data_IF_967491588141
#
_entry.id   IF_967491588141
#
_cell.length_a   1.000
_cell.length_b   1.000
_cell.length_c   1.000
_cell.angle_alpha   90.00
_cell.angle_beta   90.00
_cell.angle_gamma   90.00
#
_symmetry.space_group_name_H-M   'P 1'
#
loop_
_entity.id
_entity.type
_entity.pdbx_description
1 polymer ?
#
# COMPACT_ATOMS: atom_id res chain seq x y z
N UNK A 1 -10.86 20.14 0.06
CA UNK A 1 -9.92 19.20 -0.72
C UNK A 1 -10.56 17.85 -0.27
N UNK A 2 -11.62 17.74 -0.99
CA UNK A 2 -12.57 16.84 -0.68
C UNK A 2 -12.19 15.15 -1.85
N UNK A 3 -11.39 14.39 -1.57
CA UNK A 3 -11.42 13.38 -1.86
C UNK A 3 -12.25 12.58 -1.90
N UNK A 4 -12.79 12.14 -3.12
CA UNK A 4 -14.08 11.50 -3.19
C UNK A 4 -13.67 10.10 -2.35
N UNK A 5 -14.49 9.48 -1.42
CA UNK A 5 -14.51 8.10 -0.69
C UNK A 5 -14.56 7.05 -1.61
N UNK A 6 -13.66 6.85 -2.46
CA UNK A 6 -13.38 5.46 -2.76
C UNK A 6 -12.06 5.45 -2.82
N UNK A 7 -11.07 5.27 -1.81
CA UNK A 7 -9.33 4.99 -2.20
C UNK A 7 -8.96 3.70 -1.96
N UNK A 8 -9.21 2.68 -2.97
CA UNK A 8 -9.01 1.24 -2.54
C UNK A 8 -7.09 1.64 -2.57
N UNK A 9 -6.71 2.34 -3.33
CA UNK A 9 -5.38 2.93 -3.80
C UNK A 9 -4.59 3.38 -2.12
N UNK A 10 -5.61 4.01 -0.99
CA UNK A 10 -4.82 4.07 -0.09
C UNK A 10 -4.80 3.18 0.86
N UNK A 11 -5.80 2.16 0.57
CA UNK A 11 -5.48 0.52 1.45
C UNK A 11 -4.80 -0.12 1.09
N UNK A 12 -4.43 0.26 -0.10
CA UNK A 12 -3.33 -0.77 -0.95
C UNK A 12 -1.60 -0.37 -0.48
N UNK A 13 -1.31 1.27 -0.29
CA UNK A 13 -0.13 1.14 -0.04
C UNK A 13 -0.22 1.42 0.90
N UNK A 14 -1.52 1.60 1.64
CA UNK A 14 -1.43 1.68 3.56
C UNK A 14 -1.31 -0.14 3.98
N UNK A 15 -1.50 -0.95 3.14
CA UNK A 15 -1.47 -2.41 3.41
C UNK A 15 0.31 -2.77 3.00
N UNK A 16 0.63 -1.97 1.94
CA UNK A 16 1.98 -2.28 1.59
C UNK A 16 2.84 -1.76 3.13
N UNK A 17 2.66 -0.63 2.92
CA UNK A 17 3.75 0.06 4.28
C UNK A 17 3.64 -0.67 5.57
N UNK A 18 2.38 -1.32 6.20
CA UNK A 18 2.55 -1.87 6.77
C UNK A 18 2.77 -3.15 6.83
N UNK A 19 3.01 -3.97 5.65
CA UNK A 19 3.45 -5.08 5.91
C UNK A 19 5.22 -5.43 6.07
N UNK A 20 5.18 -3.73 5.33
CA UNK A 20 6.77 -3.45 5.11
C UNK A 20 7.47 -3.23 6.53
N UNK A 21 6.36 -2.50 7.67
CA UNK A 21 6.55 -2.10 8.96
C UNK A 21 6.51 -3.34 9.30
N UNK A 22 6.20 -4.13 9.68
CA UNK A 22 5.66 -5.50 10.03
C UNK A 22 6.81 -6.55 10.21
N UNK A 23 7.70 -6.39 9.25
CA UNK A 23 8.64 -7.42 8.23
C UNK A 23 9.63 -6.46 9.10
N UNK A 24 9.82 -5.39 8.95
CA UNK A 24 11.06 -4.85 9.02
C UNK A 24 11.42 -4.91 10.66
N UNK A 25 10.39 -4.16 11.28
CA UNK A 25 10.08 -4.62 13.40
C UNK A 25 10.01 -5.84 13.39
N UNK A 26 9.87 -6.60 12.93
CA UNK A 26 9.48 -7.94 13.25
C UNK A 26 10.90 -8.75 14.68
N UNK A 27 10.00 -9.10 15.03
CA UNK A 27 10.95 -9.10 16.80
C UNK A 27 11.83 -8.68 17.64
N UNK A 28 11.04 -7.51 17.55
CA UNK A 28 11.39 -6.15 18.33
C UNK A 28 12.39 -5.63 18.13
N UNK A 29 12.78 -5.53 16.69
CA UNK A 29 14.03 -5.34 16.13
C UNK A 29 13.93 -3.50 16.47
N UNK A 30 15.04 -3.18 16.77
CA UNK A 30 15.39 -1.58 17.10
C UNK A 30 16.44 -1.13 16.19
N UNK A 31 16.36 0.24 15.28
CA UNK A 31 17.41 0.56 14.40
C UNK A 31 18.02 1.97 15.61
N UNK A 32 19.49 1.55 15.17
CA UNK A 32 20.81 2.75 16.58
C UNK A 32 20.86 3.70 15.04
N UNK A 33 20.38 3.56 13.68
CA UNK A 33 20.74 4.39 12.75
C UNK A 33 19.75 4.42 11.28
N UNK A 34 19.32 5.53 10.50
CA UNK A 34 18.82 5.47 9.54
C UNK A 34 19.15 4.88 8.42
N UNK A 35 20.44 4.08 8.28
CA UNK A 35 21.13 3.33 7.55
C UNK A 35 20.54 1.88 7.59
N UNK A 36 20.87 1.72 9.00
CA UNK A 36 20.11 0.17 9.48
C UNK A 36 18.63 0.07 8.99
N UNK A 37 18.00 1.17 9.25
CA UNK A 37 16.46 0.89 8.96
C UNK A 37 16.38 1.23 8.05
N UNK A 38 17.54 1.89 6.50
CA UNK A 38 16.81 2.06 5.42
C UNK A 38 16.89 0.88 4.48
N UNK A 39 18.24 0.24 5.15
CA UNK A 39 18.65 -1.31 4.66
C UNK A 39 17.80 -2.23 4.71
N UNK A 40 16.81 -2.53 6.16
CA UNK A 40 16.19 -3.40 6.09
C UNK A 40 14.62 -3.22 5.56
N UNK A 41 14.05 -2.29 5.53
CA UNK A 41 13.39 -2.15 4.52
C UNK A 41 13.28 -2.18 2.81
N UNK A 42 14.51 -2.28 2.33
CA UNK A 42 14.60 -2.56 1.28
C UNK A 42 14.82 -4.03 1.27
N UNK A 43 15.60 -4.82 2.22
CA UNK A 43 15.66 -6.05 2.11
C UNK A 43 14.04 -6.56 2.11
N UNK A 44 13.67 -6.18 3.63
CA UNK A 44 11.71 -6.40 3.53
C UNK A 44 10.90 -6.12 2.00
N UNK A 45 11.30 -5.54 1.59
CA UNK A 45 10.82 -5.00 0.39
C UNK A 45 11.27 -6.25 -0.74
N UNK A 46 12.71 -6.40 -0.98
CA UNK A 46 12.93 -7.59 -2.09
C UNK A 46 12.44 -8.76 -1.18
N UNK A 47 12.04 -9.44 -0.08
CA UNK A 47 11.29 -10.47 0.73
C UNK A 47 10.03 -10.37 -0.07
N UNK A 48 9.19 -9.39 -0.53
CA UNK A 48 7.93 -9.39 -0.37
C UNK A 48 7.59 -10.74 -1.90
N UNK A 49 6.78 -11.46 -1.62
CA UNK A 49 6.25 -12.39 -2.61
C UNK A 49 5.65 -11.85 -3.89
N UNK A 50 6.01 -12.01 -4.93
CA UNK A 50 5.75 -11.34 -6.54
C UNK A 50 4.01 -11.61 -6.25
N UNK A 51 3.53 -12.82 -5.63
CA UNK A 51 2.18 -13.05 -5.58
C UNK A 51 1.30 -11.76 -5.11
N UNK A 52 1.85 -11.55 -4.12
CA UNK A 52 1.12 -10.21 -3.09
C UNK A 52 1.45 -8.61 -3.90
N UNK A 53 2.41 -8.65 -4.50
CA UNK A 53 2.70 -7.45 -5.75
C UNK A 53 1.66 -7.77 -6.85
N UNK A 54 1.87 -8.83 -7.36
CA UNK A 54 0.81 -8.83 -8.39
C UNK A 54 -1.07 -8.69 -8.20
N UNK A 55 -1.61 -9.20 -7.04
CA UNK A 55 -2.83 -8.77 -6.36
C UNK A 55 -2.78 -7.42 -6.15
N UNK A 56 -1.75 -6.64 -5.59
CA UNK A 56 -1.59 -5.37 -5.44
C UNK A 56 -2.14 -4.39 -6.66
N UNK A 57 -1.34 -5.07 -8.05
CA UNK A 57 -1.58 -4.28 -9.21
C UNK A 57 -3.20 -4.81 -9.30
N UNK A 58 -3.39 -5.92 -9.52
CA UNK A 58 -4.77 -6.42 -9.83
C UNK A 58 -6.20 -5.21 -9.33
N UNK A 59 -5.42 -5.07 -7.81
CA UNK A 59 -6.65 -4.29 -6.99
C UNK A 59 -6.52 -3.08 -7.51
N UNK A 60 -5.32 -2.23 -8.08
CA UNK A 60 -5.56 -0.91 -8.68
C UNK A 60 -5.92 -1.10 -9.43
N UNK A 61 -5.95 -1.73 -10.57
CA UNK A 61 -6.54 -1.77 -12.32
C UNK A 61 -8.20 -2.32 -11.42
N UNK A 62 -8.53 -2.83 -11.48
CA UNK A 62 -9.70 -3.39 -10.56
C UNK A 62 -10.86 -1.90 -10.32
N UNK A 63 -10.19 -0.85 -9.38
CA UNK A 63 -10.51 0.38 -8.82
C UNK A 63 -10.59 0.91 -9.90
N UNK A 64 -9.80 1.77 -10.90
CA UNK A 64 -9.54 2.17 -12.16
C UNK A 64 -10.90 1.94 -12.84
N UNK A 65 -10.65 0.55 -13.08
CA UNK A 65 -12.02 0.15 -14.02
C UNK A 65 -13.56 -0.02 -13.59
N UNK A 66 -13.59 0.45 -11.80
CA UNK A 66 -14.53 0.55 -11.11
C UNK A 66 -15.01 2.12 -11.43
N UNK A 67 -13.90 2.96 -11.51
CA UNK A 67 -13.96 4.19 -11.65
C UNK A 67 -14.37 4.98 -13.40
N UNK A 68 -13.88 4.28 -14.20
CA UNK A 68 -14.45 4.36 -15.64
C UNK A 68 -15.60 4.25 -15.68
N UNK A 69 -16.13 3.01 -15.24
CA UNK A 69 -17.88 2.43 -15.40
C UNK A 69 -18.55 3.16 -14.98
N UNK A 70 -18.12 4.27 -13.72
CA UNK A 70 -19.31 4.83 -12.76
C UNK A 70 -19.31 6.38 -12.80
N UNK A 71 -19.53 7.49 -13.73
CA UNK A 71 -19.40 8.41 -14.18
C UNK A 71 -20.79 9.50 -13.15
N UNK A 72 -20.02 9.83 -12.81
CA UNK A 72 -20.94 10.43 -11.50
C UNK A 72 -22.57 9.75 -10.58
N UNK A 73 -22.25 10.17 -9.63
CA UNK A 73 -23.22 10.49 -8.82
C UNK A 73 -23.04 11.73 -7.61
N UNK A 74 -23.38 12.93 -7.92
CA UNK A 74 -23.24 14.26 -7.28
C UNK A 74 -23.42 13.80 -5.78
N UNK A 75 -22.59 13.71 -4.70
CA UNK A 75 -22.89 13.97 -3.67
C UNK A 75 -23.54 14.80 -3.01
N UNK A 76 -24.77 15.19 -3.03
CA UNK A 76 -25.79 16.10 -2.37
C UNK A 76 -24.96 16.14 -1.12
N UNK A 77 -24.53 17.84 -0.46
CA UNK A 77 -24.16 18.05 0.88
C UNK A 77 -25.21 17.74 2.01
#
# INVERSE_FOLDING_TARGET
MDWPTCSPELNSMENLSNILARTAYCNNRQFQTSDELKTTIIDAWEDVESDFLRNLIICMLNCLSGMVSNPTSPAVY
#
